data_IF_183883972225
#
_entry.id   IF_183883972225
#
_cell.length_a   1.000
_cell.length_b   1.000
_cell.length_c   1.000
_cell.angle_alpha   90.00
_cell.angle_beta   90.00
_cell.angle_gamma   90.00
#
_symmetry.space_group_name_H-M   'P 1'
#
loop_
_entity.id
_entity.type
_entity.pdbx_description
1 polymer ?
#
# COMPACT_ATOMS: atom_id res chain seq x y z
N UNK A 1 -9.33 -13.23 23.84
CA UNK A 1 -8.31 -14.33 23.00
C UNK A 1 -8.01 -13.89 21.72
N UNK A 2 -7.11 -13.36 21.25
CA UNK A 2 -6.73 -13.26 19.86
C UNK A 2 -6.91 -14.19 19.22
N UNK A 3 -7.68 -14.14 18.01
CA UNK A 3 -7.56 -15.38 17.22
C UNK A 3 -6.38 -16.11 16.20
N UNK A 4 -5.54 -16.95 16.82
CA UNK A 4 -4.03 -17.27 16.13
C UNK A 4 -4.45 -17.40 15.14
N UNK A 5 -4.59 -16.62 13.79
CA UNK A 5 -3.60 -16.68 12.67
C UNK A 5 -2.74 -16.37 12.68
N UNK A 6 -1.84 -17.54 13.03
CA UNK A 6 -0.44 -17.38 13.49
C UNK A 6 0.60 -17.35 12.13
N UNK A 7 1.33 -17.11 12.35
CA UNK A 7 2.93 -16.45 10.93
C UNK A 7 2.51 -17.89 10.08
N UNK A 8 2.07 -18.52 10.60
CA UNK A 8 2.34 -20.54 9.72
C UNK A 8 0.97 -20.41 8.80
N UNK A 9 -0.20 -19.79 9.19
CA UNK A 9 -1.59 -19.85 8.17
C UNK A 9 -1.10 -18.82 7.26
N UNK A 10 -0.97 -17.89 7.69
CA UNK A 10 -0.74 -16.84 6.43
C UNK A 10 0.33 -16.92 5.53
N UNK A 11 1.91 -18.10 5.77
CA UNK A 11 2.90 -18.62 5.08
C UNK A 11 2.00 -19.51 4.29
N UNK A 12 0.59 -20.47 4.66
CA UNK A 12 0.22 -21.67 3.75
C UNK A 12 -0.50 -20.93 2.79
N UNK A 13 -0.72 -19.88 2.99
CA UNK A 13 -2.31 -19.00 1.99
C UNK A 13 -1.30 -18.33 0.82
N UNK A 14 -0.27 -17.52 1.64
CA UNK A 14 0.32 -16.66 0.46
C UNK A 14 1.48 -17.30 -0.26
N UNK A 15 1.72 -18.34 -0.06
CA UNK A 15 2.53 -18.95 -1.28
C UNK A 15 4.20 -18.72 -1.41
N UNK A 16 4.81 -19.16 -2.13
CA UNK A 16 6.34 -18.81 -2.46
C UNK A 16 7.20 -17.59 -2.92
N UNK A 17 6.02 -16.79 -3.67
CA UNK A 17 6.32 -15.84 -4.17
C UNK A 17 6.25 -14.39 -3.04
N UNK A 18 5.88 -14.38 -2.37
CA UNK A 18 5.76 -13.90 -0.91
C UNK A 18 6.61 -14.29 0.34
N UNK A 19 7.22 -12.83 0.31
CA UNK A 19 8.16 -12.42 1.83
C UNK A 19 7.19 -12.65 2.41
N UNK A 20 7.08 -13.11 4.14
CA UNK A 20 6.43 -13.01 5.16
C UNK A 20 7.50 -12.14 6.34
N UNK A 21 7.45 -11.01 6.66
CA UNK A 21 7.73 -10.23 7.51
C UNK A 21 6.79 -10.21 8.91
N UNK A 22 7.17 -10.58 10.37
CA UNK A 22 6.26 -10.22 11.42
C UNK A 22 7.15 -9.32 12.02
N UNK A 23 6.36 -8.28 12.26
CA UNK A 23 6.56 -7.69 13.42
C UNK A 23 6.55 -7.30 14.52
N UNK A 24 7.58 -6.65 16.03
CA UNK A 24 7.24 -6.81 16.91
C UNK A 24 5.50 -6.65 17.64
N UNK A 25 4.86 -6.82 18.29
CA UNK A 25 3.47 -6.80 19.08
C UNK A 25 3.48 -5.91 19.71
N UNK A 26 2.54 -4.38 19.30
CA UNK A 26 2.17 -3.30 20.06
C UNK A 26 1.20 -3.21 21.10
N UNK A 27 1.00 -2.66 21.94
CA UNK A 27 0.14 -2.14 22.83
C UNK A 27 -1.33 -1.82 22.13
N UNK A 28 -0.93 -0.51 20.67
CA UNK A 28 -1.89 -0.80 20.04
C UNK A 28 -1.68 -0.82 18.57
N UNK A 29 -2.03 -1.98 17.88
CA UNK A 29 -1.95 -2.55 17.07
C UNK A 29 -2.43 -1.49 15.68
N UNK A 30 -3.07 -0.90 15.87
CA UNK A 30 -3.33 0.40 15.05
C UNK A 30 -2.16 1.41 14.53
N UNK A 31 -1.45 1.30 16.00
CA UNK A 31 0.02 2.54 15.62
C UNK A 31 0.79 1.54 15.42
N UNK A 32 0.96 0.13 16.31
CA UNK A 32 2.30 -0.27 15.01
C UNK A 32 1.66 -1.06 13.85
N UNK A 33 0.82 -1.17 12.94
CA UNK A 33 0.75 -1.31 11.81
C UNK A 33 1.33 0.07 10.85
N UNK A 34 1.26 1.26 11.59
CA UNK A 34 1.61 2.61 10.89
C UNK A 34 3.56 2.64 11.18
N UNK A 35 3.78 2.32 12.34
CA UNK A 35 5.61 1.93 12.80
C UNK A 35 6.14 0.87 11.20
N UNK A 36 5.30 -0.45 10.98
CA UNK A 36 5.56 -1.28 10.33
C UNK A 36 5.51 -0.54 8.77
N UNK A 37 4.91 0.11 8.71
CA UNK A 37 4.28 0.54 7.14
C UNK A 37 5.23 2.11 6.96
N UNK A 38 6.03 2.28 8.26
CA UNK A 38 6.71 4.04 7.89
C UNK A 38 8.08 3.04 7.85
N UNK A 39 8.42 1.80 7.96
CA UNK A 39 9.78 1.37 7.89
C UNK A 39 10.08 0.39 6.81
N UNK A 40 9.27 0.56 5.61
CA UNK A 40 8.74 -1.14 4.33
C UNK A 40 9.85 -0.89 3.55
N UNK A 41 10.61 0.31 3.68
CA UNK A 41 12.17 1.15 3.11
C UNK A 41 13.10 0.03 3.33
N UNK A 42 12.93 -0.73 4.34
CA UNK A 42 14.39 -1.28 5.25
C UNK A 42 14.13 -3.02 4.73
N UNK A 43 12.56 -3.33 4.13
CA UNK A 43 12.15 -4.57 4.06
C UNK A 43 12.70 -4.87 2.29
N UNK A 44 12.96 -3.74 1.34
CA UNK A 44 13.03 -3.82 0.04
C UNK A 44 13.99 -3.06 -0.60
N UNK A 45 14.52 -3.27 -1.69
CA UNK A 45 15.36 -2.82 -2.09
C UNK A 45 14.63 -1.81 -3.51
N UNK A 46 13.16 -2.37 -3.99
CA UNK A 46 12.64 -1.96 -4.62
C UNK A 46 12.59 -0.06 -4.63
N UNK A 47 12.46 0.80 -6.02
CA UNK A 47 11.95 2.53 -5.76
C UNK A 47 11.10 2.97 -5.84
N UNK A 48 10.17 2.29 -5.74
CA UNK A 48 8.37 2.36 -5.14
C UNK A 48 8.11 1.33 -4.43
N UNK A 49 7.73 1.79 -3.19
CA UNK A 49 6.87 0.92 -1.88
C UNK A 49 4.97 0.93 -2.47
N UNK A 50 4.38 0.07 -2.89
CA UNK A 50 2.84 0.54 -3.00
C UNK A 50 2.73 -0.56 -1.62
N UNK A 51 1.28 0.23 -0.74
CA UNK A 51 0.77 -0.07 0.27
C UNK A 51 -0.72 -0.70 0.05
N UNK A 52 -0.68 -1.84 0.69
CA UNK A 52 -2.35 -2.29 0.39
C UNK A 52 -2.80 -3.32 2.10
N UNK A 53 -3.25 -2.48 2.32
CA UNK A 53 -3.86 -2.78 3.68
C UNK A 53 -4.50 -4.04 3.71
N UNK A 54 -4.87 -4.53 4.88
CA UNK A 54 -5.71 -6.25 5.08
C UNK A 54 -7.09 -6.03 4.55
N UNK A 55 -7.42 -4.61 4.56
CA UNK A 55 -8.94 -4.50 4.17
C UNK A 55 -8.89 -3.70 2.88
N UNK A 56 -8.50 -4.00 2.36
CA UNK A 56 -8.05 -3.64 0.80
C UNK A 56 -7.71 -4.19 -0.37
N UNK A 57 -8.62 -4.29 -1.62
CA UNK A 57 -8.69 -5.33 -2.60
C UNK A 57 -8.17 -4.93 -3.76
N UNK A 58 -7.72 -5.08 -4.57
CA UNK A 58 -7.58 -5.11 -6.11
C UNK A 58 -8.90 -6.11 -6.86
N UNK A 59 -9.56 -5.32 -7.55
CA UNK A 59 -10.92 -5.57 -7.95
C UNK A 59 -10.38 -5.97 -9.26
N UNK A 60 -9.56 -5.54 -10.06
CA UNK A 60 -8.86 -5.82 -11.50
C UNK A 60 -7.56 -5.77 -11.52
N UNK A 61 -6.97 -6.92 -12.53
CA UNK A 61 -5.21 -6.89 -12.65
C UNK A 61 -5.22 -5.43 -12.65
N UNK A 62 -3.56 -5.32 -12.15
CA UNK A 62 -2.35 -4.09 -11.76
C UNK A 62 -1.42 -4.66 -11.82
N UNK A 63 -0.52 -3.96 -13.17
CA UNK A 63 0.46 -3.64 -12.97
C UNK A 63 1.41 -2.31 -12.67
N UNK A 64 2.82 -2.84 -12.12
CA UNK A 64 3.61 -1.29 -11.39
C UNK A 64 2.96 -0.09 -12.33
N UNK A 65 2.99 0.13 -14.15
CA UNK A 65 2.69 0.99 -14.55
C UNK A 65 0.98 1.73 -13.82
N UNK A 66 0.41 1.06 -13.71
CA UNK A 66 -1.23 1.79 -13.38
C UNK A 66 -0.61 2.40 -12.58
N UNK A 67 0.18 2.38 -11.27
CA UNK A 67 0.61 3.36 -10.38
C UNK A 67 1.13 4.71 -10.57
N UNK A 68 1.21 4.80 -11.58
CA UNK A 68 2.19 6.07 -12.83
C UNK A 68 1.60 6.31 -13.27
N UNK A 69 1.67 7.80 -13.50
CA UNK A 69 1.32 8.95 -14.80
C UNK A 69 2.38 9.78 -14.41
N UNK A 70 2.74 9.79 -16.14
CA UNK A 70 4.35 10.12 -16.85
C UNK A 70 5.71 9.98 -15.66
N UNK A 71 5.28 8.46 -15.44
CA UNK A 71 6.73 8.19 -14.33
C UNK A 71 6.49 8.04 -13.15
N UNK A 72 5.70 8.93 -13.01
CA UNK A 72 5.48 9.38 -11.60
C UNK A 72 4.51 8.63 -10.31
N UNK A 73 4.66 8.02 -9.16
CA UNK A 73 3.45 7.79 -8.58
C UNK A 73 2.30 9.06 -8.32
N UNK A 74 0.92 8.53 -8.30
CA UNK A 74 0.05 9.08 -8.57
C UNK A 74 -0.79 9.94 -6.75
N UNK A 75 -1.23 10.39 -6.75
CA UNK A 75 -1.85 10.62 -5.07
C UNK A 75 -3.03 11.29 -5.35
N UNK A 76 -4.58 11.11 -4.62
CA UNK A 76 -5.46 11.44 -4.66
C UNK A 76 -5.44 12.52 -3.99
N UNK A 77 -5.94 13.88 -3.49
CA UNK A 77 -5.90 14.60 -2.18
C UNK A 77 -7.08 15.41 -2.52
N UNK A 78 -7.73 15.76 -1.14
CA UNK A 78 -9.13 16.18 -1.19
C UNK A 78 -8.52 17.88 -0.46
N UNK A 79 -9.04 18.74 -0.47
CA UNK A 79 -8.42 20.01 -0.07
C UNK A 79 -9.21 20.11 1.70
N UNK A 80 -8.52 21.07 2.31
CA UNK A 80 -9.17 20.78 3.81
C UNK A 80 -10.17 21.70 4.36
N UNK A 81 -10.52 22.01 3.11
CA UNK A 81 -11.33 23.26 3.28
C UNK A 81 -12.77 22.15 2.78
N UNK A 82 -13.19 21.42 2.45
CA UNK A 82 -14.07 20.61 1.69
C UNK A 82 -14.71 19.58 2.31
N UNK A 83 -13.68 18.86 3.74
CA UNK A 83 -13.78 17.97 4.44
C UNK A 83 -15.16 17.99 5.36
N UNK A 84 -15.57 19.24 5.39
CA UNK A 84 -16.78 19.26 6.52
C UNK A 84 -16.05 19.13 8.11
N UNK A 85 -17.06 18.43 9.47
CA UNK A 85 -16.46 18.67 10.05
C UNK A 85 -15.96 17.00 10.27
N UNK A 86 -15.39 16.12 9.69
CA UNK A 86 -14.70 15.26 9.60
C UNK A 86 -13.58 15.19 8.87
N UNK A 87 -13.02 15.01 9.69
CA UNK A 87 -11.16 15.67 9.44
C UNK A 87 -10.00 14.65 10.18
N UNK A 88 -10.43 13.53 10.63
CA UNK A 88 -10.02 12.56 11.55
C UNK A 88 -8.36 12.76 11.52
N UNK A 89 -7.70 12.88 10.70
CA UNK A 89 -6.15 12.96 10.18
C UNK A 89 -5.13 14.38 9.99
N UNK A 90 -6.02 15.33 9.99
CA UNK A 90 -5.29 16.39 10.21
C UNK A 90 -4.57 16.87 11.14
N UNK A 91 -5.45 16.97 12.12
CA UNK A 91 -4.89 17.43 13.57
C UNK A 91 -3.76 16.71 14.02
N UNK A 92 -3.98 15.38 13.76
CA UNK A 92 -2.45 14.15 13.85
C UNK A 92 -1.55 14.50 12.85
N UNK A 93 -1.75 15.27 11.87
CA UNK A 93 -0.74 14.87 11.15
C UNK A 93 -0.10 16.47 10.85
N UNK A 94 -0.67 17.50 11.29
CA UNK A 94 -0.40 19.06 12.23
C UNK A 94 0.50 19.02 12.37
N UNK A 95 -0.07 18.06 14.26
CA UNK A 95 0.98 17.89 14.74
C UNK A 95 2.41 17.31 14.82
N UNK A 96 2.51 16.46 13.90
CA UNK A 96 3.48 15.35 13.49
C UNK A 96 4.85 16.39 12.46
N UNK A 97 3.85 16.88 11.54
CA UNK A 97 4.60 18.09 10.48
C UNK A 97 5.08 19.24 11.29
N UNK A 98 4.45 19.63 12.40
CA UNK A 98 4.04 20.85 12.82
C UNK A 98 4.02 21.97 11.95
N UNK A 99 3.19 22.01 11.10
CA UNK A 99 2.75 23.16 10.35
C UNK A 99 1.30 22.51 9.53
N UNK A 100 0.53 23.52 9.21
CA UNK A 100 -0.84 23.26 8.54
C UNK A 100 -0.35 22.68 7.81
N UNK A 101 -1.36 21.94 7.15
CA UNK A 101 -1.84 21.24 5.82
C UNK A 101 -2.77 21.47 5.21
N UNK A 102 -2.85 21.63 4.08
CA UNK A 102 -3.99 22.27 3.12
C UNK A 102 -4.31 21.36 2.48
N UNK A 103 -4.32 19.77 2.69
CA UNK A 103 -4.64 19.08 1.65
C UNK A 103 -5.27 17.87 2.83
N UNK A 104 -6.35 16.51 2.29
CA UNK A 104 -6.24 15.33 2.99
C UNK A 104 -5.55 14.44 2.32
N UNK A 105 -4.93 13.24 2.33
CA UNK A 105 -4.38 12.05 1.37
C UNK A 105 -4.79 11.03 1.77
N UNK A 106 -5.56 10.53 2.69
CA UNK A 106 -6.04 9.17 2.46
C UNK A 106 -7.71 9.30 1.88
N UNK A 107 -7.40 9.38 0.60
CA UNK A 107 -8.31 9.47 -0.16
C UNK A 107 -8.73 9.02 -0.75
N UNK A 108 -7.75 7.58 -1.79
CA UNK A 108 -8.04 6.95 -2.74
C UNK A 108 -6.55 5.48 -2.41
N UNK A 109 -7.01 4.78 -2.66
CA UNK A 109 -5.73 3.38 -2.71
C UNK A 109 -5.89 3.12 -4.01
N UNK A 110 -4.11 2.43 -4.53
CA UNK A 110 -3.52 2.13 -3.40
C UNK A 110 -2.44 3.47 -2.89
N UNK A 111 -1.71 3.51 -1.99
CA UNK A 111 -0.92 4.17 -1.07
C UNK A 111 0.24 3.87 -2.04
N UNK A 112 1.43 4.59 -2.85
CA UNK A 112 2.37 4.29 -3.32
C UNK A 112 3.47 5.38 -3.21
N UNK A 113 4.96 5.41 -2.79
CA UNK A 113 5.44 6.33 -1.95
C UNK A 113 6.88 6.13 -2.52
N UNK A 114 7.78 6.74 -3.22
CA UNK A 114 9.38 6.27 -3.83
C UNK A 114 9.67 5.76 -2.15
N UNK A 115 11.06 5.16 -2.12
CA UNK A 115 11.32 4.83 -1.06
C UNK A 115 12.40 5.58 0.21
N UNK A 116 13.13 6.56 -1.15
CA UNK A 116 13.62 7.46 -0.12
C UNK A 116 12.68 8.22 0.71
N UNK A 117 11.48 8.61 0.53
CA UNK A 117 10.86 9.52 1.57
C UNK A 117 10.68 8.73 2.79
N UNK A 118 10.62 7.53 3.17
CA UNK A 118 10.36 6.94 4.53
C UNK A 118 11.76 7.12 5.62
N UNK A 119 12.73 7.32 5.26
CA UNK A 119 13.87 7.69 5.91
C UNK A 119 14.17 8.97 5.65
N UNK A 120 13.43 10.25 4.81
CA UNK A 120 13.62 11.82 5.43
C UNK A 120 12.02 11.62 6.39
N UNK A 121 11.38 11.27 6.18
CA UNK A 121 10.31 11.05 7.54
C UNK A 121 10.92 11.29 8.76
N UNK A 122 11.85 9.53 9.07
CA UNK A 122 12.47 9.55 10.03
C UNK A 122 13.53 10.23 10.39
N UNK A 123 14.21 10.55 9.73
CA UNK A 123 14.69 12.22 9.94
C UNK A 123 14.35 13.24 10.40
N UNK A 124 12.96 13.71 9.83
CA UNK A 124 12.26 14.97 10.61
C UNK A 124 11.86 14.60 11.57
N UNK A 125 11.19 13.32 12.19
CA UNK A 125 10.59 12.48 13.34
C UNK A 125 11.88 13.06 14.50
N UNK A 126 12.80 12.76 14.14
CA UNK A 126 14.03 12.80 15.11
C UNK A 126 14.87 14.12 15.18
N UNK A 127 14.79 14.94 13.97
CA UNK A 127 14.81 16.69 14.45
C UNK A 127 14.11 17.68 15.20
N UNK A 128 12.35 17.12 14.91
CA UNK A 128 11.68 17.70 15.53
C UNK A 128 11.00 17.09 16.75
N UNK A 129 11.25 15.71 17.24
CA UNK A 129 10.63 15.44 18.33
C UNK A 129 11.70 14.89 19.27
N UNK A 130 12.83 14.72 19.02
CA UNK A 130 14.19 14.39 19.53
C UNK A 130 13.74 12.67 20.02
N UNK A 131 13.20 12.01 18.86
CA UNK A 131 12.83 10.79 19.18
C UNK A 131 12.80 10.07 17.63
N UNK A 132 13.13 8.56 18.34
CA UNK A 132 12.63 8.02 16.75
C UNK A 132 11.24 7.46 16.21
N UNK A 133 11.21 7.46 14.78
CA UNK A 133 9.43 7.17 14.80
C UNK A 133 8.64 6.33 15.32
N UNK A 134 8.97 5.27 15.50
CA UNK A 134 8.62 3.99 16.18
C UNK A 134 8.17 4.92 18.21
N UNK A 135 9.19 5.15 18.40
CA UNK A 135 8.80 5.64 19.72
C UNK A 135 7.77 6.99 19.69
N UNK A 136 7.70 7.92 18.84
CA UNK A 136 6.81 8.99 18.29
C UNK A 136 5.83 8.25 17.98
N UNK A 137 4.85 7.56 17.22
CA UNK A 137 3.96 6.89 16.78
C UNK A 137 3.59 6.11 17.64
N UNK A 138 3.91 5.34 18.25
CA UNK A 138 3.47 4.17 19.34
C UNK A 138 3.20 5.16 20.76
N UNK A 139 3.75 6.30 20.61
CA UNK A 139 3.76 7.23 21.69
C UNK A 139 1.92 7.86 21.64
N UNK A 140 1.60 7.58 20.41
CA UNK A 140 0.29 8.65 20.17
C UNK A 140 -0.99 8.12 21.14
N UNK A 141 -1.81 9.12 21.27
CA UNK A 141 -3.65 8.18 21.35
C UNK A 141 -3.83 6.99 20.12
N UNK A 142 -4.71 6.47 20.61
CA UNK A 142 -5.24 5.56 19.67
C UNK A 142 -6.08 6.51 18.53
N UNK A 143 -5.84 6.19 17.13
CA UNK A 143 -6.06 7.13 15.90
C UNK A 143 -5.53 8.37 15.97
N UNK A 144 -4.39 8.51 16.94
CA UNK A 144 -3.28 9.37 16.62
C UNK A 144 -2.28 10.00 15.51
N UNK A 145 -2.37 8.89 14.71
CA UNK A 145 -1.22 9.46 13.87
C UNK A 145 -2.02 8.38 12.71
N UNK A 146 -1.48 8.85 11.30
CA UNK A 146 -1.73 8.58 9.82
C UNK A 146 -0.82 8.23 9.18
N UNK A 147 -0.23 7.72 8.95
CA UNK A 147 1.36 7.58 8.16
C UNK A 147 1.32 7.93 6.39
N UNK A 148 0.16 7.33 5.68
CA UNK A 148 -0.73 7.82 4.88
C UNK A 148 -0.73 9.45 4.46
N UNK A 149 -1.08 9.76 5.69
CA UNK A 149 -1.92 11.41 5.97
C UNK A 149 -0.10 12.30 5.62
N UNK A 150 0.36 11.80 6.70
CA UNK A 150 1.78 12.42 6.88
C UNK A 150 2.51 12.46 5.54
N UNK A 151 3.05 11.08 4.95
CA UNK A 151 3.74 10.99 3.83
C UNK A 151 3.18 11.45 2.39
N UNK A 152 1.95 11.91 2.28
CA UNK A 152 1.52 12.41 1.48
C UNK A 152 1.58 14.13 1.88
N UNK A 153 1.50 14.22 2.89
CA UNK A 153 1.68 16.12 3.29
C UNK A 153 2.91 16.07 3.04
N UNK A 154 3.79 15.50 3.41
CA UNK A 154 5.45 15.29 3.49
C UNK A 154 5.42 15.66 1.95
N UNK A 155 5.62 14.61 1.12
CA UNK A 155 6.01 14.74 -0.40
C UNK A 155 5.12 16.18 -0.89
N UNK A 156 3.79 16.59 -0.43
CA UNK A 156 3.30 17.80 -1.33
C UNK A 156 3.86 18.58 -0.67
N UNK A 157 4.42 18.90 0.55
CA UNK A 157 5.31 20.23 0.42
C UNK A 157 6.32 20.81 -0.11
N UNK A 158 7.12 19.25 0.07
CA UNK A 158 8.90 19.46 -0.07
C UNK A 158 9.00 18.79 -1.68
N UNK A 159 8.36 17.55 -2.08
CA UNK A 159 8.91 16.69 -3.75
C UNK A 159 7.39 16.87 -4.10
N UNK A 160 6.69 18.23 -4.71
CA UNK A 160 5.40 18.18 -5.46
C UNK A 160 5.77 17.81 -6.33
N UNK A 161 7.23 18.26 -7.14
CA UNK A 161 7.18 17.68 -8.41
C UNK A 161 7.14 16.50 -9.25
N UNK A 162 8.01 15.24 -8.03
CA UNK A 162 8.34 13.79 -8.06
C UNK A 162 6.74 12.94 -7.74
N UNK A 163 5.67 13.68 -7.92
CA UNK A 163 4.00 12.98 -7.64
C UNK A 163 3.35 13.56 -8.85
N UNK A 164 2.52 12.72 -9.39
CA UNK A 164 0.95 13.38 -10.18
C UNK A 164 0.10 13.58 -8.90
N UNK A 165 -0.40 14.59 -9.17
CA UNK A 165 -1.85 15.42 -7.91
C UNK A 165 -3.22 15.04 -8.36
N UNK A 166 -3.97 14.14 -8.14
CA UNK A 166 -5.37 14.51 -8.26
C UNK A 166 -6.01 14.86 -7.07
N UNK A 167 -6.83 16.06 -7.74
CA UNK A 167 -7.90 16.43 -6.55
C UNK A 167 -9.48 15.58 -6.60
N UNK A 168 -9.73 14.77 -5.24
CA UNK A 168 -10.79 13.78 -5.31
C UNK A 168 -12.16 14.17 -6.04
N UNK A 169 -12.44 15.49 -6.11
CA UNK A 169 -13.75 16.08 -7.02
C UNK A 169 -13.37 16.42 -8.27
N UNK A 170 -12.33 16.69 -9.19
CA UNK A 170 -12.28 17.12 -10.05
C UNK A 170 -12.48 15.29 -11.09
N UNK A 171 -12.97 15.59 -11.98
CA UNK A 171 -13.22 14.42 -13.12
C UNK A 171 -12.31 13.41 -14.03
N UNK A 172 -10.78 14.03 -13.83
CA UNK A 172 -9.72 13.84 -13.75
C UNK A 172 -8.83 12.97 -13.47
N UNK A 173 -9.49 11.62 -12.07
CA UNK A 173 -9.02 11.18 -10.93
C UNK A 173 -8.27 9.54 -11.75
N UNK A 174 -7.42 8.95 -11.39
CA UNK A 174 -6.77 7.75 -12.02
C UNK A 174 -7.90 7.25 -12.34
N UNK A 175 -8.14 5.99 -12.82
CA UNK A 175 -9.32 4.70 -12.60
C UNK A 175 -8.97 3.59 -11.26
N UNK A 176 -9.84 3.67 -10.56
CA UNK A 176 -10.02 3.14 -8.98
C UNK A 176 -9.11 2.09 -9.34
N UNK A 177 -7.77 1.46 -8.74
CA UNK A 177 -7.29 0.11 -9.10
C UNK A 177 -7.87 -0.68 -7.65
N UNK A 178 -8.11 -0.26 -6.34
CA UNK A 178 -8.05 -1.05 -5.50
C UNK A 178 -9.30 -0.27 -4.68
N UNK A 179 -10.04 -1.33 -3.56
CA UNK A 179 -10.96 -0.86 -2.83
C UNK A 179 -10.60 -0.68 -1.86
N UNK A 180 -11.61 0.17 -0.37
CA UNK A 180 -11.17 -0.20 0.71
C UNK A 180 -12.62 -0.62 1.79
N UNK A 181 -12.37 -1.41 2.24
CA UNK A 181 -13.34 -2.35 3.27
C UNK A 181 -13.39 -1.77 4.35
N UNK A 182 -13.96 -1.78 5.23
CA UNK A 182 -14.51 -2.10 6.78
C UNK A 182 -13.95 -3.32 7.40
N UNK A 183 -12.82 -3.31 7.72
CA UNK A 183 -12.47 -4.50 8.46
C UNK A 183 -12.79 -4.73 9.89
N UNK A 184 -13.91 -3.76 10.49
CA UNK A 184 -14.35 -4.37 10.87
C UNK A 184 -16.28 -4.80 11.24
N UNK A 185 -16.26 -4.15 10.08
CA UNK A 185 -17.92 -4.72 9.27
C UNK A 185 -18.57 -6.21 9.14
N UNK A 186 -17.12 -7.11 9.26
CA UNK A 186 -17.30 -8.10 9.48
C UNK A 186 -17.59 -8.50 7.26
N UNK A 187 -17.88 -9.95 7.07
CA UNK A 187 -18.21 -10.52 5.75
C UNK A 187 -19.87 -11.21 5.97
N UNK A 188 -20.04 -10.38 5.35
CA UNK A 188 -22.11 -10.65 4.90
C UNK A 188 -21.95 -11.37 3.67
N UNK A 189 -22.58 -11.52 3.02
CA UNK A 189 -22.91 -12.59 1.93
C UNK A 189 -22.79 -11.91 0.72
N UNK A 190 -23.17 -10.57 0.39
CA UNK A 190 -23.04 -9.72 -0.68
C UNK A 190 -21.30 -9.17 -0.85
N UNK A 191 -20.86 -8.69 0.45
CA UNK A 191 -19.70 -8.67 0.09
C UNK A 191 -18.73 -10.48 0.25
N UNK A 192 -19.10 -11.38 0.48
CA UNK A 192 -18.30 -12.28 0.02
C UNK A 192 -18.62 -12.80 -1.24
N UNK A 193 -19.93 -12.91 -1.55
CA UNK A 193 -19.97 -12.88 -3.56
C UNK A 193 -18.79 -11.76 -4.54
N UNK A 194 -18.78 -10.38 -3.66
CA UNK A 194 -18.17 -9.67 -4.06
C UNK A 194 -16.43 -9.98 -4.40
N UNK A 195 -16.32 -10.08 -3.25
CA UNK A 195 -14.87 -10.45 -3.13
C UNK A 195 -14.56 -12.02 -3.88
N UNK A 196 -15.16 -12.86 -4.03
CA UNK A 196 -15.31 -14.25 -4.71
C UNK A 196 -15.00 -13.79 -6.38
N UNK A 197 -16.01 -12.97 -6.48
CA UNK A 197 -15.91 -12.44 -8.23
C UNK A 197 -14.85 -11.27 -8.23
N UNK A 198 -14.07 -10.64 -7.16
CA UNK A 198 -12.44 -10.40 -7.44
C UNK A 198 -11.78 -11.21 -7.37
N UNK A 199 -11.48 -12.35 -6.93
CA UNK A 199 -10.15 -13.73 -7.04
C UNK A 199 -10.43 -14.52 -7.94
N UNK A 200 -11.90 -15.02 -8.31
CA UNK A 200 -12.32 -16.19 -9.00
C UNK A 200 -11.99 -15.58 -10.59
N UNK A 201 -11.29 -14.45 -10.56
CA UNK A 201 -11.64 -13.86 -12.15
C UNK A 201 -12.80 -14.29 -12.77
N UNK A 202 -12.92 -13.33 -14.23
CA UNK A 202 -13.71 -13.57 -14.59
C UNK A 202 -13.59 -15.27 -15.64
N UNK A 203 -14.72 -15.77 -16.17
CA UNK A 203 -14.31 -17.17 -17.04
C UNK A 203 -13.78 -16.59 -18.25
N UNK A 204 -13.43 -15.53 -18.86
CA UNK A 204 -12.50 -15.21 -19.56
C UNK A 204 -11.49 -15.10 -19.50
N UNK A 205 -10.50 -14.41 -18.09
CA UNK A 205 -9.47 -14.52 -18.04
C UNK A 205 -8.60 -16.03 -17.62
N UNK A 206 -9.83 -16.54 -17.15
CA UNK A 206 -9.18 -17.70 -17.53
C UNK A 206 -8.61 -18.53 -18.54
N UNK A 207 -9.92 -18.31 -19.24
CA UNK A 207 -9.21 -19.08 -20.68
C UNK A 207 -8.24 -18.02 -21.58
N UNK A 208 -8.04 -17.05 -21.14
CA UNK A 208 -6.87 -16.08 -21.80
C UNK A 208 -5.70 -16.66 -20.87
N UNK A 209 -5.74 -16.82 -20.01
CA UNK A 209 -4.12 -17.53 -18.80
C UNK A 209 -3.62 -19.28 -19.61
N UNK A 210 -5.18 -19.94 -19.91
CA UNK A 210 -4.54 -20.75 -20.43
C UNK A 210 -4.55 -20.72 -21.44
N UNK A 211 -4.42 -20.21 -22.81
CA UNK A 211 -3.80 -20.08 -24.18
C UNK A 211 -2.58 -19.37 -23.75
N UNK A 212 -2.37 -18.56 -23.26
CA UNK A 212 -0.71 -18.05 -22.75
C UNK A 212 -0.04 -19.11 -22.13
N UNK A 213 0.04 -20.07 -21.64
CA UNK A 213 0.94 -21.28 -21.44
C UNK A 213 0.27 -22.58 -22.14
N UNK A 214 -0.11 -22.58 -23.31
CA UNK A 214 -0.11 -23.39 -24.11
C UNK A 214 0.89 -23.35 -25.67
N UNK A 215 1.23 -22.32 -25.63
CA UNK A 215 1.97 -22.27 -27.16
C UNK A 215 3.61 -21.39 -26.75
N UNK A 216 4.29 -22.50 -26.55
CA UNK A 216 5.62 -22.78 -26.28
C UNK A 216 6.60 -23.48 -27.40
N UNK A 217 7.29 -23.04 -28.51
CA UNK A 217 7.54 -24.17 -29.46
C UNK A 217 8.73 -25.46 -28.59
N UNK A 218 8.07 -26.38 -29.13
CA UNK A 218 9.41 -27.47 -28.47
C UNK A 218 10.46 -27.16 -29.63
N UNK A 219 11.38 -27.05 -28.73
CA UNK A 219 12.69 -27.04 -29.22
C UNK A 219 13.43 -27.99 -28.97
N UNK A 220 13.11 -28.54 -30.05
CA UNK A 220 14.09 -30.13 -30.25
C UNK A 220 15.27 -30.16 -30.05
N UNK A 221 15.77 -31.02 -29.08
CA UNK A 221 17.44 -31.05 -28.75
C UNK A 221 18.38 -32.04 -29.88
N UNK A 222 19.50 -31.15 -30.46
CA UNK A 222 19.88 -32.46 -31.34
C UNK A 222 20.95 -33.41 -30.73
N UNK A 223 20.71 -34.76 -30.45
CA UNK A 223 21.32 -35.98 -30.10
C UNK A 223 22.79 -35.66 -31.16
N UNK A 224 23.99 -35.26 -29.81
CA UNK A 224 25.23 -35.68 -30.11
C UNK A 224 25.82 -36.28 -29.75
N UNK A 225 26.01 -37.53 -29.93
CA UNK A 225 27.26 -39.32 -29.41
C UNK A 225 28.21 -39.10 -30.16
N UNK A 226 29.37 -38.36 -29.30
CA UNK A 226 30.76 -38.42 -28.98
C UNK A 226 31.76 -39.06 -28.47
N UNK A 227 32.07 -40.42 -28.60
CA UNK A 227 32.72 -41.11 -28.01
C UNK A 227 34.46 -40.29 -27.93
N UNK A 228 35.39 -40.46 -26.93
CA UNK A 228 36.88 -40.68 -27.18
C UNK A 228 36.85 -42.46 -26.86
N UNK A 229 38.17 -42.37 -28.01
CA UNK A 229 39.55 -43.31 -27.80
C UNK A 229 40.15 -42.69 -28.54
#
# INVERSE_FOLDING_TARGET
MTPGTGAAAVRRAVGGSVRLEVGPDYPDDYLGQQVSKLYADELTDAGLICHVDSDMVFFRPVSPADLLVGGRPWIVRRAVAELGRHRPWIAPTEGFLGRAVAYDFMQQPPFTYPRWLYGELRALCLERHGMSMERYVAGRPPRGFSEFNVLGAHAHALHRTSFAWHDAGAGAVPPLLCRWYWSRGGIDARLRQELDLAVGGTAADRSAAQKRSGGGPAVAAPFGRGRPG
#
